data_IF_631006206859
#
_entry.id   IF_631006206859
#
_cell.length_a   1.000
_cell.length_b   1.000
_cell.length_c   1.000
_cell.angle_alpha   90.00
_cell.angle_beta   90.00
_cell.angle_gamma   90.00
#
_symmetry.space_group_name_H-M   'P 1'
#
loop_
_entity.id
_entity.type
_entity.pdbx_description
1 polymer ?
#
# COMPACT_ATOMS: atom_id res chain seq x y z
N UNK A 1 7.81 52.36 3.17
CA UNK A 1 8.55 50.71 3.67
C UNK A 1 9.52 50.60 4.64
N UNK A 2 9.17 50.33 5.97
CA UNK A 2 10.25 50.33 7.24
C UNK A 2 11.13 48.68 6.81
N UNK A 3 12.35 48.67 7.17
CA UNK A 3 13.09 47.93 7.26
C UNK A 3 12.87 47.01 8.51
N UNK A 4 12.96 45.38 8.37
CA UNK A 4 12.35 44.81 9.25
C UNK A 4 14.07 45.33 10.32
N UNK A 5 13.72 45.23 11.16
CA UNK A 5 14.91 45.49 12.46
C UNK A 5 15.25 43.92 13.16
N UNK A 6 16.56 43.54 12.98
CA UNK A 6 17.00 42.09 12.97
C UNK A 6 17.66 42.01 14.26
N UNK A 7 16.53 42.49 15.82
CA UNK A 7 16.44 42.25 16.87
C UNK A 7 16.41 40.58 17.06
N UNK A 8 17.08 39.90 17.77
CA UNK A 8 16.36 38.61 18.46
C UNK A 8 15.54 38.90 18.79
N UNK A 9 14.13 38.15 19.02
CA UNK A 9 12.92 38.03 19.83
C UNK A 9 13.54 37.82 21.30
N UNK A 10 12.70 38.42 22.07
CA UNK A 10 12.92 38.01 23.48
C UNK A 10 11.82 37.66 23.78
N UNK A 11 12.06 36.77 24.69
CA UNK A 11 11.61 35.44 25.55
C UNK A 11 10.29 35.97 25.52
N UNK A 12 9.40 36.87 25.48
CA UNK A 12 8.04 37.45 25.83
C UNK A 12 7.47 37.47 24.56
N UNK A 13 8.48 37.40 23.49
CA UNK A 13 7.95 37.97 21.93
C UNK A 13 7.33 36.34 21.66
N UNK A 14 8.30 35.21 21.65
CA UNK A 14 8.54 33.57 21.50
C UNK A 14 7.48 32.88 21.65
N UNK A 15 7.29 33.45 23.62
CA UNK A 15 5.99 32.97 24.10
C UNK A 15 4.61 33.41 23.60
N UNK A 16 4.63 34.80 23.33
CA UNK A 16 3.21 34.79 22.71
C UNK A 16 3.41 34.41 20.83
N UNK A 17 4.04 34.18 20.59
CA UNK A 17 3.63 33.86 18.94
C UNK A 17 4.16 32.27 18.76
N UNK A 18 4.59 31.63 19.62
CA UNK A 18 4.06 30.17 19.92
C UNK A 18 2.32 29.84 20.38
N UNK A 19 2.23 30.45 21.25
CA UNK A 19 0.46 31.03 21.38
C UNK A 19 -0.46 31.29 20.53
N UNK A 20 -0.17 32.01 20.00
CA UNK A 20 -0.70 32.81 18.63
C UNK A 20 -1.28 31.32 17.42
N UNK A 21 0.40 30.67 17.27
CA UNK A 21 0.28 29.42 16.25
C UNK A 21 -0.77 28.87 16.36
N UNK A 22 -0.91 28.83 17.80
CA UNK A 22 -1.92 27.26 18.20
C UNK A 22 -3.27 27.50 17.76
N UNK A 23 -4.08 29.16 17.75
CA UNK A 23 -5.18 29.32 17.22
C UNK A 23 -5.08 29.49 15.52
N UNK A 24 -3.91 29.10 14.69
CA UNK A 24 -4.05 29.40 13.66
C UNK A 24 -4.24 28.09 13.06
N UNK A 25 -3.31 26.77 13.99
CA UNK A 25 -3.49 25.27 13.11
C UNK A 25 -3.96 24.45 13.84
N UNK A 26 -4.66 24.84 14.94
CA UNK A 26 -5.63 23.57 15.50
C UNK A 26 -6.87 23.97 15.73
N UNK A 27 -7.99 23.41 15.00
CA UNK A 27 -9.71 23.86 14.83
C UNK A 27 -10.10 23.75 16.27
N UNK A 28 -9.32 22.94 17.44
CA UNK A 28 -10.22 22.83 18.48
C UNK A 28 -9.82 23.69 19.62
N UNK A 29 -9.16 24.44 19.09
CA UNK A 29 -8.53 26.03 20.07
C UNK A 29 -9.14 26.96 20.30
N UNK A 30 -10.55 26.56 21.17
CA UNK A 30 -11.96 27.83 21.41
C UNK A 30 -11.33 29.02 21.96
N UNK A 31 -10.05 28.66 23.24
CA UNK A 31 -9.90 29.91 23.90
C UNK A 31 -8.14 29.92 24.14
N UNK A 32 -7.81 31.60 24.73
CA UNK A 32 -6.60 31.48 24.96
C UNK A 32 -6.62 30.84 26.40
N UNK A 33 -7.50 30.87 27.63
CA UNK A 33 -7.34 30.67 28.65
C UNK A 33 -7.29 28.69 28.97
N UNK A 34 -7.91 28.25 28.01
CA UNK A 34 -7.99 26.83 27.17
C UNK A 34 -6.31 27.02 27.19
N UNK A 35 -6.47 26.73 25.81
CA UNK A 35 -4.84 26.94 25.27
C UNK A 35 -3.62 26.99 26.34
N UNK A 36 -3.63 27.75 26.87
CA UNK A 36 -2.78 27.72 28.03
C UNK A 36 -2.78 27.29 29.35
N UNK A 37 -3.95 26.89 30.00
CA UNK A 37 -4.21 25.58 30.62
C UNK A 37 -4.39 23.89 30.19
N UNK A 38 -4.11 23.74 29.03
CA UNK A 38 -5.00 22.14 28.84
C UNK A 38 -3.96 21.69 27.92
N UNK A 39 -3.31 22.09 27.19
CA UNK A 39 -2.54 21.86 26.05
C UNK A 39 -0.87 21.53 26.57
N UNK A 40 -0.18 20.33 26.62
CA UNK A 40 0.86 19.93 27.37
C UNK A 40 1.65 20.52 26.23
N UNK A 41 1.92 20.41 25.03
CA UNK A 41 2.60 20.75 23.55
C UNK A 41 2.86 22.31 24.17
N UNK A 42 2.13 22.92 24.16
CA UNK A 42 2.10 24.39 25.01
C UNK A 42 3.34 24.84 26.18
N UNK A 43 2.65 24.10 27.22
CA UNK A 43 3.65 23.86 28.03
C UNK A 43 4.85 23.80 28.25
N UNK A 44 5.15 22.31 27.45
CA UNK A 44 6.48 21.93 26.87
C UNK A 44 7.20 22.93 26.18
N UNK A 45 6.86 23.81 24.94
CA UNK A 45 7.25 24.27 24.57
C UNK A 45 8.10 25.84 25.59
N UNK A 46 6.77 26.42 26.04
CA UNK A 46 7.30 27.65 27.00
C UNK A 46 8.38 27.13 28.32
N UNK A 47 7.75 26.09 28.39
CA UNK A 47 8.94 25.43 29.76
C UNK A 47 10.53 25.37 28.87
N UNK A 48 10.56 24.56 27.65
CA UNK A 48 11.57 24.57 26.87
C UNK A 48 12.56 26.31 26.71
N UNK A 49 11.40 26.94 26.14
CA UNK A 49 12.62 28.42 26.15
C UNK A 49 13.02 29.18 27.07
N UNK A 50 12.52 28.47 28.32
CA UNK A 50 12.88 29.13 29.64
C UNK A 50 14.38 28.41 29.62
N UNK A 51 14.13 27.13 29.80
CA UNK A 51 15.09 25.66 29.85
C UNK A 51 16.33 26.18 28.69
N UNK A 52 16.23 25.99 28.00
CA UNK A 52 17.47 26.55 26.59
C UNK A 52 17.61 27.96 26.90
N UNK A 53 16.88 29.25 27.79
CA UNK A 53 17.84 30.00 28.28
C UNK A 53 18.80 30.10 29.48
N UNK A 54 18.58 29.25 30.03
CA UNK A 54 19.39 28.81 31.19
C UNK A 54 20.46 27.96 30.69
N UNK A 55 20.23 27.32 29.44
CA UNK A 55 21.31 26.53 29.09
C UNK A 55 22.30 26.97 28.43
N UNK A 56 21.90 28.67 27.48
CA UNK A 56 22.61 29.84 26.54
C UNK A 56 23.50 30.64 28.18
N UNK A 57 23.36 30.34 29.50
CA UNK A 57 23.64 31.31 30.64
C UNK A 57 24.77 30.14 30.89
N UNK A 58 25.41 28.85 30.55
CA UNK A 58 25.86 27.83 31.12
C UNK A 58 25.22 27.13 32.26
N UNK A 59 23.72 27.50 32.69
CA UNK A 59 23.65 26.43 33.82
C UNK A 59 22.30 25.62 33.28
N UNK A 60 23.82 24.99 33.19
CA UNK A 60 23.18 23.62 32.66
C UNK A 60 22.64 22.54 33.66
N UNK A 61 22.28 22.48 34.58
CA UNK A 61 22.23 21.53 35.82
C UNK A 61 20.77 22.38 35.78
N UNK A 62 20.18 23.54 36.43
CA UNK A 62 19.04 24.27 36.61
C UNK A 62 18.19 23.67 35.04
N UNK A 63 18.91 23.95 33.94
CA UNK A 63 18.13 23.85 32.92
C UNK A 63 17.52 22.35 32.35
N UNK A 64 18.61 21.58 32.77
CA UNK A 64 17.95 19.52 32.69
C UNK A 64 16.95 19.51 33.80
N UNK A 65 17.21 20.12 34.81
CA UNK A 65 15.84 20.12 35.84
C UNK A 65 14.51 20.50 35.75
N UNK A 66 14.72 21.70 34.52
CA UNK A 66 13.56 22.35 34.45
C UNK A 66 13.23 21.48 32.95
N UNK A 67 13.65 21.18 32.29
CA UNK A 67 13.32 19.56 31.42
C UNK A 67 12.86 18.84 32.09
N UNK A 68 13.61 18.62 32.32
CA UNK A 68 12.65 17.10 33.63
C UNK A 68 11.07 17.29 34.21
N UNK A 69 11.17 18.35 34.96
CA UNK A 69 10.04 19.12 35.17
C UNK A 69 9.02 19.25 34.28
N UNK A 70 9.41 19.74 33.05
CA UNK A 70 8.64 19.81 31.70
C UNK A 70 8.16 18.89 31.16
N UNK A 71 8.77 17.91 31.28
CA UNK A 71 8.74 16.32 30.95
C UNK A 71 7.14 15.90 32.06
N UNK A 72 7.36 15.40 32.90
CA UNK A 72 7.59 14.74 34.31
C UNK A 72 5.57 15.74 34.02
N UNK A 73 5.21 16.82 33.51
CA UNK A 73 4.34 17.41 33.15
C UNK A 73 3.28 17.74 32.00
N UNK A 74 3.80 17.27 30.81
CA UNK A 74 3.36 17.57 29.72
C UNK A 74 3.72 16.28 29.01
N UNK A 75 4.89 15.56 29.70
CA UNK A 75 4.96 13.97 28.85
C UNK A 75 5.53 14.36 26.89
N UNK A 76 6.39 15.48 27.91
CA UNK A 76 7.50 15.82 26.10
C UNK A 76 8.35 15.98 26.70
N UNK A 77 9.54 15.48 26.13
CA UNK A 77 11.03 15.68 26.33
C UNK A 77 11.91 16.23 25.62
N UNK A 78 12.46 17.81 25.63
CA UNK A 78 13.04 18.26 24.99
C UNK A 78 14.28 18.77 25.91
N UNK A 79 15.11 18.25 25.17
CA UNK A 79 16.65 18.56 25.76
C UNK A 79 16.80 20.13 25.51
N UNK A 80 17.28 21.13 26.78
CA UNK A 80 17.60 22.36 26.75
C UNK A 80 18.58 22.40 25.86
N UNK A 81 19.36 21.70 25.10
CA UNK A 81 20.57 22.04 24.47
C UNK A 81 20.29 22.21 22.88
N UNK A 82 18.42 21.99 22.27
CA UNK A 82 18.15 21.70 21.24
C UNK A 82 18.16 22.86 21.03
N UNK A 83 17.85 23.14 19.28
CA UNK A 83 17.98 24.74 18.61
C UNK A 83 16.08 24.70 18.20
N UNK A 84 15.24 25.34 18.79
CA UNK A 84 13.89 25.25 17.82
C UNK A 84 13.80 26.80 17.86
N UNK A 85 13.23 27.03 16.39
CA UNK A 85 12.81 28.29 15.33
C UNK A 85 11.29 29.03 16.02
N UNK A 86 10.50 29.57 15.69
CA UNK A 86 9.91 30.72 15.72
C UNK A 86 8.18 29.55 15.16
N UNK A 87 7.61 29.85 16.19
CA UNK A 87 5.71 28.86 15.64
C UNK A 87 5.97 27.51 16.02
N UNK A 88 6.86 27.21 16.79
CA UNK A 88 6.82 25.83 16.66
C UNK A 88 5.55 25.08 17.55
N UNK A 89 4.93 24.16 17.09
CA UNK A 89 3.84 23.52 17.29
C UNK A 89 4.10 21.92 17.30
N UNK A 90 3.66 21.48 19.07
CA UNK A 90 3.79 19.85 19.43
C UNK A 90 1.82 20.00 19.38
N UNK A 91 1.36 19.23 18.63
CA UNK A 91 0.04 18.28 18.27
C UNK A 91 -0.13 17.06 19.32
N UNK A 92 -1.08 17.32 20.00
CA UNK A 92 -1.22 16.16 21.28
C UNK A 92 -0.37 15.39 21.89
N UNK A 93 1.12 16.36 22.44
CA UNK A 93 2.65 15.89 22.24
C UNK A 93 3.03 14.76 22.87
N UNK A 94 2.19 13.98 23.79
CA UNK A 94 3.11 13.00 24.86
C UNK A 94 3.54 12.09 24.37
N UNK A 95 4.55 11.57 24.87
CA UNK A 95 5.62 10.50 23.92
C UNK A 95 6.61 11.52 22.93
N UNK A 96 6.63 12.99 22.70
CA UNK A 96 7.23 13.81 22.22
C UNK A 96 8.83 13.74 22.91
N UNK A 97 9.91 13.77 21.74
CA UNK A 97 11.11 13.29 22.41
C UNK A 97 12.18 14.05 21.49
N UNK A 98 13.06 15.51 22.03
CA UNK A 98 13.78 15.97 20.88
C UNK A 98 15.21 16.22 21.49
N UNK A 99 16.02 15.31 20.95
CA UNK A 99 17.75 15.29 21.61
C UNK A 99 18.61 16.09 21.66
N UNK A 100 19.62 16.70 22.35
CA UNK A 100 20.85 17.24 22.07
C UNK A 100 21.12 18.47 21.46
N UNK A 101 21.08 18.08 20.31
CA UNK A 101 21.61 18.23 18.90
C UNK A 101 20.81 18.40 18.03
N UNK A 102 19.13 18.81 18.28
CA UNK A 102 18.60 19.09 17.50
C UNK A 102 18.11 20.14 16.80
N UNK A 103 18.12 20.92 15.73
CA UNK A 103 17.73 21.86 15.16
C UNK A 103 16.48 21.64 14.41
N UNK A 104 15.56 22.72 14.68
CA UNK A 104 14.36 22.91 14.11
C UNK A 104 14.22 24.09 13.50
N UNK A 105 13.60 23.82 12.30
CA UNK A 105 13.69 25.87 11.61
C UNK A 105 12.24 26.12 12.25
N UNK A 106 11.83 27.57 11.54
CA UNK A 106 10.81 28.13 11.90
C UNK A 106 9.20 27.27 11.30
N UNK A 107 8.33 27.55 11.73
CA UNK A 107 7.02 27.44 11.36
C UNK A 107 6.68 25.31 11.41
N UNK A 108 7.76 24.54 12.10
CA UNK A 108 7.60 23.02 12.14
C UNK A 108 6.66 22.83 13.50
N UNK A 109 5.52 21.61 12.44
CA UNK A 109 4.87 20.69 13.74
C UNK A 109 4.81 19.62 13.80
N UNK A 110 5.53 19.19 15.27
CA UNK A 110 5.32 17.42 15.05
C UNK A 110 4.03 17.32 15.85
N UNK A 111 3.41 16.07 15.93
CA UNK A 111 2.46 15.45 16.25
C UNK A 111 2.81 14.24 17.60
N UNK A 112 2.44 13.65 18.16
CA UNK A 112 1.91 13.04 19.32
C UNK A 112 3.25 11.64 18.97
N UNK A 113 3.97 11.38 19.78
CA UNK A 113 5.22 10.05 20.03
C UNK A 113 6.15 9.96 19.05
N UNK A 114 6.23 11.43 18.61
CA UNK A 114 7.41 11.75 17.58
C UNK A 114 8.68 11.94 18.40
N UNK A 115 10.05 11.02 17.62
CA UNK A 115 11.52 11.31 18.11
C UNK A 115 12.20 11.84 16.68
N UNK A 116 12.81 12.78 17.54
CA UNK A 116 14.26 13.43 16.93
C UNK A 116 15.83 12.84 17.45
N UNK A 117 15.73 11.59 17.22
CA UNK A 117 16.57 11.05 17.99
C UNK A 117 17.81 10.95 17.58
N UNK A 118 19.40 10.60 18.72
CA UNK A 118 20.64 10.38 17.83
C UNK A 118 20.68 8.75 17.34
N UNK A 119 21.38 8.04 16.57
CA UNK A 119 22.12 7.28 16.21
C UNK A 119 23.58 6.50 16.39
N UNK A 120 24.27 7.01 17.45
CA UNK A 120 25.44 7.41 18.02
C UNK A 120 25.73 8.12 19.39
N UNK A 121 26.14 7.19 19.94
CA UNK A 121 27.19 7.26 21.63
C UNK A 121 27.90 8.58 21.47
N UNK A 122 28.89 8.80 20.30
CA UNK A 122 29.67 9.94 20.51
C UNK A 122 29.36 11.55 20.69
N UNK A 123 30.28 12.31 21.58
CA UNK A 123 29.50 13.29 21.40
C UNK A 123 30.12 14.65 20.82
N UNK A 124 28.75 15.09 19.89
CA UNK A 124 28.85 16.22 18.91
C UNK A 124 27.22 16.07 18.70
N UNK A 125 26.94 16.57 17.03
CA UNK A 125 26.33 16.76 16.10
C UNK A 125 25.66 15.09 15.75
N UNK A 126 24.61 14.34 16.36
CA UNK A 126 23.95 13.37 16.46
C UNK A 126 22.69 13.08 16.31
N UNK A 127 21.58 14.32 16.21
CA UNK A 127 20.37 14.62 16.23
C UNK A 127 20.06 15.35 15.34
N UNK A 128 18.84 15.14 14.26
CA UNK A 128 18.35 15.50 13.15
C UNK A 128 18.49 17.00 12.93
N UNK A 129 18.67 17.79 11.80
CA UNK A 129 17.69 19.34 11.35
C UNK A 129 16.87 19.16 10.91
N UNK A 130 15.75 19.81 11.04
CA UNK A 130 14.86 19.96 10.33
C UNK A 130 14.47 21.80 9.94
N UNK A 131 14.16 21.60 8.09
CA UNK A 131 13.80 22.93 7.96
C UNK A 131 12.95 23.71 8.32
N UNK A 132 12.52 24.71 7.48
CA UNK A 132 11.04 25.55 7.98
C UNK A 132 9.62 24.69 7.24
N UNK A 133 8.45 24.95 8.40
CA UNK A 133 7.64 23.77 7.52
C UNK A 133 7.68 23.09 7.67
N UNK A 134 8.13 21.88 8.32
CA UNK A 134 8.14 20.68 8.04
C UNK A 134 7.27 20.41 8.88
N UNK A 135 6.39 19.00 8.75
CA UNK A 135 5.41 18.39 9.27
C UNK A 135 6.09 16.83 9.73
N UNK A 136 5.92 16.84 10.65
CA UNK A 136 6.04 15.31 11.37
C UNK A 136 5.03 14.58 12.21
N UNK A 137 4.65 13.78 11.06
CA UNK A 137 2.99 12.64 11.65
C UNK A 137 3.19 11.76 12.89
N UNK A 138 2.33 11.47 13.47
CA UNK A 138 2.39 11.03 14.54
C UNK A 138 3.26 9.43 14.71
N UNK A 139 4.14 9.37 15.33
CA UNK A 139 4.49 8.39 15.97
C UNK A 139 5.68 8.15 15.36
N UNK A 140 6.17 9.08 14.46
CA UNK A 140 7.14 8.54 13.37
C UNK A 140 8.85 9.16 14.40
N UNK A 141 9.49 8.70 13.37
CA UNK A 141 11.28 8.54 14.43
C UNK A 141 12.04 9.39 13.05
N UNK A 142 12.36 10.28 13.62
CA UNK A 142 13.91 10.96 12.71
C UNK A 142 15.18 10.73 12.99
N UNK A 143 15.87 9.93 12.60
CA UNK A 143 16.88 9.74 13.21
C UNK A 143 18.71 9.78 12.91
N UNK A 144 19.03 10.21 13.91
CA UNK A 144 20.39 10.32 13.43
C UNK A 144 21.18 11.90 12.88
N UNK A 145 22.32 12.25 12.28
CA UNK A 145 22.30 13.66 11.96
C UNK A 145 21.96 13.66 10.62
N UNK A 146 21.07 13.50 10.57
CA UNK A 146 20.59 13.58 8.84
C UNK A 146 19.88 15.10 8.81
N UNK A 147 19.11 15.35 7.65
CA UNK A 147 18.53 17.17 7.69
C UNK A 147 17.23 16.60 6.44
N UNK A 148 15.99 17.08 7.17
CA UNK A 148 15.05 17.34 6.22
C UNK A 148 14.90 18.46 5.73
N UNK A 149 14.32 19.10 4.66
CA UNK A 149 14.79 20.36 3.94
C UNK A 149 13.32 21.14 4.15
N UNK A 150 13.32 22.12 3.72
CA UNK A 150 12.16 23.17 4.23
C UNK A 150 10.47 22.20 3.64
N UNK A 151 9.74 22.03 4.21
CA UNK A 151 8.20 22.02 4.06
C UNK A 151 8.32 20.08 3.31
N UNK A 152 9.52 19.44 3.97
CA UNK A 152 8.87 17.88 4.21
C UNK A 152 7.93 17.47 4.89
N UNK A 153 7.38 16.60 4.41
CA UNK A 153 5.62 16.32 5.01
C UNK A 153 6.87 14.68 5.10
N UNK A 154 6.87 14.13 6.93
CA UNK A 154 6.85 12.32 7.66
C UNK A 154 5.44 12.11 7.53
N UNK A 155 5.22 11.16 7.03
CA UNK A 155 3.82 10.55 7.57
C UNK A 155 3.90 9.64 8.75
N UNK A 156 2.98 9.03 9.64
CA UNK A 156 2.54 8.57 10.71
C UNK A 156 3.96 7.51 10.58
N UNK A 157 4.04 7.19 12.24
CA UNK A 157 4.60 5.92 12.47
C UNK A 157 6.24 5.84 11.09
N UNK A 158 6.73 6.49 10.60
CA UNK A 158 7.48 6.44 9.74
C UNK A 158 9.19 6.82 10.26
N UNK A 159 10.17 5.88 9.82
CA UNK A 159 11.08 5.61 10.67
C UNK A 159 12.35 6.11 9.37
N UNK A 160 12.71 7.56 9.52
CA UNK A 160 13.17 8.43 8.43
C UNK A 160 14.77 8.31 8.92
N UNK A 161 15.67 7.90 8.41
CA UNK A 161 17.31 7.53 8.64
C UNK A 161 18.02 8.24 7.79
N UNK A 162 18.31 8.63 6.69
CA UNK A 162 18.52 9.58 5.62
C UNK A 162 18.00 10.78 5.28
N UNK A 163 19.01 11.66 4.90
CA UNK A 163 18.51 13.41 4.75
C UNK A 163 17.67 13.32 3.51
N UNK A 164 16.60 14.21 3.53
CA UNK A 164 15.22 14.18 2.32
C UNK A 164 15.64 15.95 1.64
N UNK A 165 15.42 15.60 0.64
CA UNK A 165 15.45 17.10 -0.17
C UNK A 165 14.22 17.93 0.24
N UNK A 166 13.49 19.75 -0.02
CA UNK A 166 12.42 20.44 -0.39
C UNK A 166 11.79 19.79 -0.62
N UNK A 167 10.09 20.18 -0.31
CA UNK A 167 8.87 19.92 -0.31
C UNK A 167 9.21 18.55 -1.34
N UNK A 168 9.50 17.53 -0.49
CA UNK A 168 8.75 15.91 -0.34
C UNK A 168 8.41 15.35 0.71
N UNK A 169 7.52 14.68 0.12
CA UNK A 169 6.92 13.59 1.37
C UNK A 169 7.26 12.17 1.69
N UNK A 170 8.00 11.48 2.56
CA UNK A 170 8.21 10.61 3.36
C UNK A 170 7.96 9.67 3.95
N UNK A 171 7.47 8.39 3.38
CA UNK A 171 6.92 7.36 4.20
C UNK A 171 7.43 5.85 4.60
N UNK A 172 7.02 5.31 5.78
CA UNK A 172 7.44 3.91 5.62
C UNK A 172 8.29 3.49 6.80
N UNK A 173 9.01 2.34 6.82
CA UNK A 173 10.07 1.92 7.35
C UNK A 173 11.27 0.63 6.99
N UNK A 174 12.19 0.97 6.38
CA UNK A 174 12.79 2.97 6.44
C UNK A 174 11.70 4.13 5.46
N UNK A 175 11.97 4.83 5.77
CA UNK A 175 11.27 5.83 5.34
C UNK A 175 11.99 5.92 4.09
N UNK A 176 11.06 6.26 3.34
CA UNK A 176 11.55 6.38 1.39
C UNK A 176 10.58 7.66 0.60
N UNK A 177 11.18 8.28 0.26
CA UNK A 177 10.30 9.19 -0.61
C UNK A 177 9.70 9.04 -1.70
N UNK A 178 8.63 9.64 -1.57
CA UNK A 178 7.12 9.21 -2.16
C UNK A 178 7.23 10.79 -3.29
N UNK A 179 7.04 10.32 -4.55
CA UNK A 179 6.65 11.05 -5.66
C UNK A 179 4.86 11.91 -5.38
N UNK A 180 5.34 13.15 -4.75
CA UNK A 180 3.55 13.68 -4.69
C UNK A 180 2.98 13.89 -6.19
N UNK A 181 1.89 12.70 -6.26
CA UNK A 181 1.10 13.16 -7.42
C UNK A 181 0.89 14.39 -7.25
N UNK A 182 -0.15 15.36 -8.16
CA UNK A 182 0.04 16.64 -8.47
C UNK A 182 -0.71 17.62 -7.55
N UNK A 183 -0.63 18.64 -6.57
CA UNK A 183 -0.88 19.71 -6.00
C UNK A 183 -2.19 19.38 -5.42
N UNK A 184 -2.55 18.77 -4.03
CA UNK A 184 -3.30 19.44 -3.42
C UNK A 184 -2.82 20.99 -2.87
N UNK A 185 -2.96 22.10 -3.57
CA UNK A 185 -2.36 23.49 -3.19
C UNK A 185 -4.04 24.01 -3.13
N UNK A 186 -4.60 23.95 -2.59
CA UNK A 186 -6.38 24.73 -2.56
C UNK A 186 -6.56 24.38 -0.98
N UNK A 187 -6.39 24.85 -0.02
CA UNK A 187 -6.37 25.05 1.20
C UNK A 187 -6.14 25.97 2.28
N UNK A 188 -6.54 26.99 2.37
CA UNK A 188 -6.11 28.66 3.11
C UNK A 188 -5.85 28.03 4.61
N UNK A 189 -4.15 28.41 5.20
CA UNK A 189 -3.37 28.62 5.99
C UNK A 189 -3.59 27.27 7.02
N UNK A 190 -4.42 25.94 6.53
CA UNK A 190 -4.31 24.74 6.78
C UNK A 190 -3.01 23.72 6.95
N UNK A 191 -3.28 23.35 8.04
CA UNK A 191 -2.19 21.75 7.88
C UNK A 191 -3.24 20.82 7.27
N UNK A 192 -2.39 20.13 5.80
CA UNK A 192 -3.06 18.66 5.61
C UNK A 192 -3.23 17.63 6.46
N UNK A 193 -3.71 17.41 6.81
CA UNK A 193 -4.25 15.83 7.31
C UNK A 193 -4.64 14.75 6.20
N UNK A 194 -4.13 14.80 5.63
CA UNK A 194 -5.13 13.29 4.34
C UNK A 194 -3.64 12.40 4.03
N UNK A 195 -3.83 11.77 5.82
CA UNK A 195 -2.54 11.02 5.80
C UNK A 195 -2.41 9.63 4.93
N UNK A 196 -3.84 9.34 4.49
CA UNK A 196 -4.51 8.54 3.98
C UNK A 196 -4.38 8.37 2.39
N UNK A 197 -4.24 9.62 1.75
CA UNK A 197 -3.47 9.93 0.12
C UNK A 197 -2.12 9.81 0.27
N UNK A 198 -1.08 9.38 1.06
CA UNK A 198 0.35 9.23 0.89
C UNK A 198 0.37 8.02 -0.24
N UNK A 199 0.99 7.99 -1.09
CA UNK A 199 0.85 6.77 -1.78
C UNK A 199 2.46 5.91 -1.09
N UNK A 200 1.55 4.35 -1.24
CA UNK A 200 2.62 3.60 -0.34
C UNK A 200 4.18 2.99 -1.30
N UNK A 201 5.44 3.33 -0.93
CA UNK A 201 6.68 3.14 -1.76
C UNK A 201 6.44 1.88 -1.77
N UNK A 202 6.65 0.71 -0.91
CA UNK A 202 6.77 -0.43 -0.13
C UNK A 202 5.73 -1.10 -1.36
N UNK A 203 5.11 -1.30 -1.10
CA UNK A 203 3.35 -2.04 -1.94
C UNK A 203 3.89 -1.67 -3.73
N UNK A 204 4.28 -0.14 -4.02
CA UNK A 204 5.02 0.22 -5.28
C UNK A 204 6.70 -0.41 -5.50
N UNK A 205 7.19 -0.79 -4.87
CA UNK A 205 8.27 -1.68 -4.68
C UNK A 205 8.38 -2.66 -4.75
N UNK A 206 7.14 -3.64 -4.29
CA UNK A 206 6.95 -4.98 -4.30
C UNK A 206 6.22 -5.46 -5.95
N UNK A 207 5.38 -4.35 -6.31
CA UNK A 207 4.57 -4.57 -7.52
C UNK A 207 5.58 -4.16 -8.85
N UNK A 208 6.53 -3.97 -8.29
CA UNK A 208 7.99 -3.50 -9.54
C UNK A 208 8.35 -4.53 -9.30
N UNK A 209 8.57 -5.06 -8.66
CA UNK A 209 9.71 -6.00 -8.31
C UNK A 209 9.32 -7.41 -8.54
N UNK A 210 8.10 -7.79 -8.35
CA UNK A 210 7.22 -8.65 -8.95
C UNK A 210 7.13 -8.55 -10.65
N UNK A 211 6.48 -7.16 -11.29
CA UNK A 211 6.89 -7.18 -12.52
C UNK A 211 8.46 -7.43 -13.14
N UNK A 212 9.30 -7.65 -12.53
CA UNK A 212 10.99 -7.62 -12.60
C UNK A 212 11.42 -9.50 -12.26
N UNK A 213 10.46 -9.84 -11.34
CA UNK A 213 10.54 -11.16 -11.31
C UNK A 213 9.70 -11.94 -12.23
N UNK A 214 8.64 -11.68 -12.39
CA UNK A 214 7.75 -11.88 -13.98
C UNK A 214 9.04 -12.04 -15.09
N UNK A 215 9.31 -10.55 -14.92
CA UNK A 215 10.32 -10.92 -16.16
C UNK A 215 11.84 -11.77 -15.82
N UNK A 216 12.45 -11.98 -14.63
CA UNK A 216 13.68 -12.66 -14.56
C UNK A 216 12.56 -14.09 -14.22
N UNK A 217 12.33 -14.79 -13.82
CA UNK A 217 11.74 -16.44 -13.84
C UNK A 217 11.10 -16.86 -15.14
N UNK A 218 10.82 -15.62 -16.39
CA UNK A 218 11.74 -16.39 -17.89
C UNK A 218 13.20 -16.81 -17.77
N UNK A 219 13.98 -17.16 -16.94
CA UNK A 219 15.09 -17.88 -16.86
C UNK A 219 14.48 -18.73 -15.58
N UNK A 220 15.27 -19.78 -15.37
CA UNK A 220 14.99 -20.88 -14.98
C UNK A 220 14.92 -20.76 -13.18
N UNK A 221 14.30 -20.67 -12.37
CA UNK A 221 13.83 -21.01 -11.19
C UNK A 221 14.76 -20.03 -9.76
N UNK A 222 13.83 -19.53 -8.89
CA UNK A 222 12.42 -19.45 -8.40
C UNK A 222 13.04 -18.99 -6.93
N UNK A 223 11.74 -18.42 -5.81
CA UNK A 223 10.47 -18.50 -5.41
C UNK A 223 9.66 -17.51 -5.14
N UNK A 224 8.27 -17.37 -5.93
CA UNK A 224 6.91 -16.93 -5.13
C UNK A 224 6.85 -17.28 -3.49
N UNK A 225 6.17 -16.19 -2.53
CA UNK A 225 5.37 -15.25 -2.83
C UNK A 225 5.30 -14.58 -1.68
N UNK A 226 4.68 -13.23 -1.62
CA UNK A 226 3.47 -12.88 -0.72
C UNK A 226 3.07 -11.01 -1.04
N UNK A 227 1.78 -10.39 -1.32
CA UNK A 227 0.12 -10.36 -1.44
C UNK A 227 -0.49 -9.84 0.09
N UNK A 228 -1.24 -9.09 -0.07
CA UNK A 228 -2.04 -8.46 0.92
C UNK A 228 -3.77 -8.69 0.48
N UNK A 229 -4.71 -8.16 1.62
CA UNK A 229 -5.49 -8.34 1.72
C UNK A 229 -6.18 -9.91 1.80
N UNK A 230 -7.17 -10.45 2.85
CA UNK A 230 -7.27 -11.88 3.60
C UNK A 230 -7.97 -12.64 2.29
N UNK A 231 -7.23 -13.21 1.40
CA UNK A 231 -7.40 -14.30 0.42
C UNK A 231 -8.19 -15.27 0.69
N UNK A 232 -8.34 -16.14 1.96
CA UNK A 232 -9.43 -16.75 2.24
C UNK A 232 -10.63 -16.15 2.01
N UNK A 233 -11.05 -15.61 2.61
CA UNK A 233 -12.77 -15.17 2.15
C UNK A 233 -13.19 -14.79 1.09
N UNK A 234 -12.38 -14.53 0.16
CA UNK A 234 -12.81 -14.11 -1.18
C UNK A 234 -12.65 -15.75 -1.90
N UNK A 235 -11.60 -16.20 -1.93
CA UNK A 235 -11.71 -17.68 -2.41
C UNK A 235 -12.47 -18.15 -1.98
N UNK A 236 -12.92 -18.55 -0.57
CA UNK A 236 -13.95 -19.35 0.15
C UNK A 236 -15.24 -19.13 -0.93
N UNK A 237 -15.45 -17.81 -1.40
CA UNK A 237 -17.21 -17.35 -1.88
C UNK A 237 -17.05 -17.60 -3.02
N UNK A 238 -15.44 -17.28 -3.76
CA UNK A 238 -15.60 -18.09 -4.85
C UNK A 238 -15.05 -19.43 -5.71
N UNK A 239 -15.30 -20.19 -4.44
CA UNK A 239 -15.46 -22.05 -4.80
C UNK A 239 -16.50 -22.29 -4.86
N UNK A 240 -17.77 -21.62 -3.98
CA UNK A 240 -19.00 -21.58 -4.47
C UNK A 240 -19.92 -21.17 -5.60
N UNK A 241 -19.28 -20.10 -6.05
CA UNK A 241 -20.13 -19.55 -7.19
C UNK A 241 -19.48 -19.53 -8.65
N UNK A 242 -20.29 -20.41 -9.41
CA UNK A 242 -19.61 -20.26 -11.09
C UNK A 242 -20.27 -18.87 -11.54
N UNK A 243 -19.56 -18.07 -12.65
CA UNK A 243 -20.23 -16.97 -13.07
C UNK A 243 -21.63 -17.65 -14.51
N UNK A 244 -22.75 -17.35 -13.68
CA UNK A 244 -24.11 -17.53 -14.12
C UNK A 244 -25.08 -18.14 -13.75
N UNK A 245 -26.44 -16.96 -13.69
CA UNK A 245 -27.64 -17.48 -12.39
C UNK A 245 -28.44 -18.19 -12.52
N UNK A 246 -28.40 -18.94 -13.87
CA UNK A 246 -29.33 -19.65 -14.29
C UNK A 246 -28.88 -21.81 -14.31
N UNK A 247 -27.19 -22.00 -13.48
CA UNK A 247 -27.37 -23.36 -13.72
C UNK A 247 -27.94 -23.93 -12.01
N UNK A 248 -28.35 -25.08 -12.47
CA UNK A 248 -29.51 -25.85 -11.01
C UNK A 248 -28.21 -26.03 -10.20
N UNK A 249 -29.15 -25.88 -8.76
CA UNK A 249 -28.00 -25.97 -7.47
C UNK A 249 -27.45 -27.08 -7.28
N UNK A 250 -26.15 -27.78 -7.30
CA UNK A 250 -26.17 -28.94 -6.60
C UNK A 250 -26.45 -29.37 -5.43
N UNK A 251 -27.45 -30.38 -5.59
CA UNK A 251 -28.13 -30.89 -4.56
C UNK A 251 -27.05 -32.42 -4.10
N UNK A 252 -27.18 -33.40 -3.00
CA UNK A 252 -27.04 -34.47 -2.84
C UNK A 252 -25.48 -34.23 -2.46
N UNK A 253 -24.55 -35.34 -2.82
CA UNK A 253 -23.26 -35.64 -2.23
C UNK A 253 -21.95 -34.50 -2.58
N UNK A 254 -22.76 -34.05 -4.02
CA UNK A 254 -21.55 -32.98 -4.53
C UNK A 254 -21.32 -31.67 -4.03
N UNK A 255 -22.45 -31.24 -3.81
CA UNK A 255 -22.82 -30.07 -3.22
C UNK A 255 -22.32 -29.94 -1.52
N UNK A 256 -21.99 -30.71 -1.06
CA UNK A 256 -21.68 -30.97 0.59
C UNK A 256 -20.26 -30.99 0.53
N UNK A 257 -19.84 -31.63 -0.44
CA UNK A 257 -18.18 -32.03 -0.83
C UNK A 257 -17.68 -30.24 -1.33
N UNK A 258 -18.33 -29.22 -2.27
CA UNK A 258 -17.89 -28.44 -2.39
C UNK A 258 -18.36 -27.12 -0.93
N UNK A 259 -19.10 -27.38 -0.58
CA UNK A 259 -19.08 -26.38 0.85
C UNK A 259 -18.45 -27.08 1.95
N UNK A 260 -17.71 -28.11 2.26
CA UNK A 260 -16.53 -28.36 2.82
C UNK A 260 -15.65 -27.94 2.23
N UNK A 261 -15.11 -28.00 1.17
CA UNK A 261 -13.83 -27.78 0.19
C UNK A 261 -13.81 -26.42 0.48
N UNK A 262 -14.44 -25.66 0.57
CA UNK A 262 -14.58 -24.43 0.81
C UNK A 262 -14.02 -23.69 2.17
N UNK A 263 -15.01 -24.01 3.09
CA UNK A 263 -14.48 -23.72 4.32
C UNK A 263 -13.39 -24.59 4.46
N UNK A 264 -12.58 -25.61 4.34
CA UNK A 264 -11.39 -26.23 4.70
C UNK A 264 -10.25 -25.51 3.80
N UNK A 265 -10.79 -24.70 3.22
CA UNK A 265 -9.42 -23.65 2.09
C UNK A 265 -8.75 -23.23 3.26
N UNK A 266 -7.27 -23.02 3.02
CA UNK A 266 -6.74 -23.30 2.13
C UNK A 266 -6.07 -24.79 1.75
N UNK A 267 -6.34 -25.99 3.49
CA UNK A 267 -5.74 -26.85 3.64
C UNK A 267 -5.58 -28.33 2.66
N UNK A 268 -5.15 -28.92 2.75
CA UNK A 268 -4.67 -30.09 1.83
C UNK A 268 -6.01 -30.91 1.78
N UNK A 269 -7.14 -31.04 2.66
CA UNK A 269 -8.37 -31.76 2.80
C UNK A 269 -9.22 -31.05 1.88
N UNK A 270 -8.95 -29.63 1.44
CA UNK A 270 -10.19 -29.39 0.27
C UNK A 270 -9.55 -29.76 -0.88
N UNK A 271 -8.54 -29.96 -1.38
CA UNK A 271 -8.07 -30.65 -2.75
C UNK A 271 -8.53 -31.99 -2.65
N UNK A 272 -8.17 -33.19 -1.65
CA UNK A 272 -8.96 -34.39 -1.91
C UNK A 272 -10.67 -34.34 -2.13
N UNK A 273 -10.79 -33.48 -1.53
CA UNK A 273 -12.73 -33.10 -1.56
C UNK A 273 -13.04 -32.64 -2.83
N UNK A 274 -12.88 -31.83 -3.01
CA UNK A 274 -12.65 -31.40 -4.92
C UNK A 274 -12.76 -32.70 -5.86
N UNK A 275 -11.72 -33.33 -5.12
CA UNK A 275 -11.08 -34.47 -6.42
C UNK A 275 -12.20 -35.53 -6.42
N UNK A 276 -12.86 -35.58 -5.01
CA UNK A 276 -13.63 -36.48 -4.89
C UNK A 276 -14.82 -36.01 -5.49
N UNK A 277 -15.56 -34.81 -5.56
CA UNK A 277 -16.83 -34.02 -6.12
C UNK A 277 -16.11 -34.38 -7.54
N UNK A 278 -14.72 -34.16 -8.37
CA UNK A 278 -14.64 -34.51 -9.85
C UNK A 278 -14.94 -36.00 -10.07
N UNK A 279 -14.66 -36.66 -9.02
CA UNK A 279 -14.71 -38.54 -9.33
C UNK A 279 -16.18 -38.36 -9.48
N UNK A 280 -17.28 -37.66 -8.35
CA UNK A 280 -18.57 -37.95 -8.99
C UNK A 280 -19.46 -37.20 -10.11
N UNK A 281 -18.81 -36.19 -10.10
CA UNK A 281 -19.43 -35.55 -11.41
C UNK A 281 -18.53 -34.53 -12.08
N UNK A 282 -17.51 -34.90 -12.72
CA UNK A 282 -17.00 -34.36 -13.79
C UNK A 282 -16.85 -33.51 -14.97
N UNK A 283 -17.78 -33.73 -15.08
CA UNK A 283 -18.58 -32.92 -16.31
C UNK A 283 -19.37 -31.80 -15.85
N UNK A 284 -19.33 -31.23 -14.50
CA UNK A 284 -20.96 -30.64 -13.78
C UNK A 284 -19.85 -28.91 -13.74
N UNK A 285 -20.20 -27.84 -14.31
CA UNK A 285 -19.91 -26.88 -14.49
C UNK A 285 -19.29 -25.92 -12.99
N UNK A 286 -20.19 -25.94 -11.96
CA UNK A 286 -19.65 -25.43 -10.52
C UNK A 286 -18.44 -26.55 -9.98
N UNK A 287 -17.92 -27.93 -10.35
CA UNK A 287 -17.13 -28.78 -9.78
C UNK A 287 -15.85 -28.55 -10.83
N UNK A 288 -15.94 -28.11 -12.08
CA UNK A 288 -15.02 -27.37 -12.79
C UNK A 288 -14.80 -26.25 -12.51
N UNK A 289 -15.11 -25.30 -12.22
CA UNK A 289 -15.17 -23.89 -11.73
C UNK A 289 -14.58 -24.31 -10.61
N UNK A 290 -14.76 -25.02 -9.15
CA UNK A 290 -14.18 -24.82 -7.76
C UNK A 290 -12.77 -25.80 -8.30
N UNK A 291 -12.33 -26.40 -8.55
CA UNK A 291 -11.23 -27.09 -9.03
C UNK A 291 -10.03 -26.30 -9.25
N UNK A 292 -10.96 -25.72 -10.60
CA UNK A 292 -9.76 -24.58 -11.10
C UNK A 292 -9.27 -23.19 -10.57
N UNK A 293 -10.61 -22.77 -9.86
CA UNK A 293 -10.20 -21.86 -9.03
C UNK A 293 -8.90 -22.35 -7.75
N UNK A 294 -9.36 -23.51 -7.07
CA UNK A 294 -8.17 -23.81 -6.32
C UNK A 294 -6.80 -24.23 -6.90
N UNK A 295 -6.62 -24.94 -8.38
CA UNK A 295 -5.62 -25.04 -8.71
C UNK A 295 -4.79 -23.24 -9.20
N UNK A 296 -5.83 -22.73 -9.63
CA UNK A 296 -5.18 -20.76 -10.26
C UNK A 296 -4.91 -19.72 -9.21
N UNK A 297 -5.76 -20.38 -7.77
CA UNK A 297 -5.74 -19.45 -6.62
C UNK A 297 -4.27 -19.98 -5.85
N UNK A 298 -3.85 -21.48 -5.88
CA UNK A 298 -2.67 -21.87 -5.56
C UNK A 298 -1.61 -21.96 -6.45
N UNK A 299 -1.79 -21.01 -7.59
CA UNK A 299 -0.32 -21.11 -8.50
C UNK A 299 0.12 -22.56 -9.37
N UNK A 300 -0.92 -23.71 -9.18
CA UNK A 300 -0.84 -24.93 -10.08
C UNK A 300 -1.40 -24.54 -11.44
N UNK A 301 -0.90 -23.82 -11.84
CA UNK A 301 -0.82 -23.83 -13.35
C UNK A 301 -1.21 -24.76 -14.40
N UNK A 302 -0.44 -25.66 -14.30
CA UNK A 302 -0.42 -26.59 -15.41
C UNK A 302 -1.83 -27.45 -15.00
N UNK A 303 -1.87 -27.91 -13.87
CA UNK A 303 -3.76 -28.46 -13.12
C UNK A 303 -4.32 -27.55 -13.13
N UNK A 304 -4.32 -26.34 -13.51
CA UNK A 304 -5.48 -25.32 -13.25
C UNK A 304 -5.71 -25.29 -15.03
N UNK A 305 -4.61 -25.57 -16.20
CA UNK A 305 -4.76 -25.72 -17.64
C UNK A 305 -5.42 -27.23 -17.73
N UNK A 306 -5.14 -28.21 -17.27
CA UNK A 306 -5.88 -29.37 -17.35
C UNK A 306 -7.32 -29.52 -16.82
N UNK A 307 -8.05 -28.62 -15.84
CA UNK A 307 -9.07 -28.15 -15.55
C UNK A 307 -9.44 -27.58 -16.73
N UNK A 308 -9.12 -26.09 -17.16
CA UNK A 308 -9.52 -25.82 -18.30
C UNK A 308 -9.69 -26.18 -19.47
N UNK A 309 -9.02 -27.16 -20.12
CA UNK A 309 -8.97 -27.80 -21.46
C UNK A 309 -10.23 -28.71 -21.04
N UNK A 310 -10.20 -29.68 -19.90
CA UNK A 310 -11.39 -30.64 -19.76
C UNK A 310 -12.71 -29.75 -19.76
N UNK A 311 -12.96 -29.14 -18.79
CA UNK A 311 -13.91 -27.31 -19.13
C UNK A 311 -14.03 -27.14 -20.83
N UNK A 312 -13.13 -26.80 -21.34
CA UNK A 312 -13.56 -26.85 -22.73
C UNK A 312 -14.14 -27.88 -23.46
N UNK A 313 -13.41 -28.83 -23.39
CA UNK A 313 -14.07 -30.17 -24.13
C UNK A 313 -15.50 -30.76 -23.65
N UNK A 314 -16.01 -30.69 -22.14
CA UNK A 314 -17.42 -31.01 -21.71
C UNK A 314 -18.40 -29.95 -22.35
N UNK A 315 -18.01 -28.90 -22.14
CA UNK A 315 -18.57 -27.81 -22.77
C UNK A 315 -19.18 -27.93 -24.20
N UNK A 316 -18.00 -28.01 -24.93
CA UNK A 316 -18.40 -27.87 -26.24
C UNK A 316 -19.36 -29.42 -26.41
N UNK A 317 -19.12 -30.99 -25.61
CA UNK A 317 -19.97 -31.89 -25.87
C UNK A 317 -21.44 -31.53 -25.40
N UNK A 318 -21.34 -30.63 -24.24
CA UNK A 318 -22.84 -30.45 -23.55
C UNK A 318 -23.81 -29.19 -24.49
N UNK A 319 -22.34 -28.21 -25.74
CA UNK A 319 -23.19 -27.64 -26.21
C UNK A 319 -23.37 -28.16 -27.91
N UNK A 320 -22.94 -29.63 -27.39
CA UNK A 320 -22.86 -30.17 -29.36
C UNK A 320 -21.98 -29.45 -30.61
N UNK A 321 -21.42 -28.78 -29.41
CA UNK A 321 -19.86 -27.53 -30.43
C UNK A 321 -19.16 -28.78 -30.85
N UNK A 322 -18.21 -28.43 -32.52
CA UNK A 322 -17.18 -28.99 -32.82
C UNK A 322 -15.92 -28.94 -31.30
N UNK A 323 -15.21 -30.01 -31.50
CA UNK A 323 -14.04 -30.28 -30.02
C UNK A 323 -12.72 -29.08 -30.70
N UNK A 324 -12.44 -29.05 -32.21
CA UNK A 324 -11.64 -28.11 -32.72
C UNK A 324 -12.49 -26.88 -32.67
N UNK A 325 -11.93 -26.24 -31.73
CA UNK A 325 -11.62 -24.52 -31.65
C UNK A 325 -11.81 -23.36 -32.66
N UNK A 326 -10.67 -24.32 -33.67
CA UNK A 326 -10.37 -23.15 -34.43
C UNK A 326 -11.56 -23.47 -36.13
N UNK A 327 -11.99 -24.52 -36.12
CA UNK A 327 -13.41 -24.55 -37.00
C UNK A 327 -14.50 -23.89 -36.62
N UNK A 328 -14.67 -23.44 -35.37
CA UNK A 328 -16.11 -23.05 -35.12
C UNK A 328 -16.39 -21.29 -35.84
N UNK A 329 -17.71 -21.15 -35.73
CA UNK A 329 -18.19 -19.76 -36.38
C UNK A 329 -18.72 -19.35 -35.23
N UNK A 330 -18.97 -17.83 -35.29
CA UNK A 330 -19.92 -16.91 -34.14
C UNK A 330 -21.32 -17.78 -34.75
N UNK A 331 -21.54 -18.36 -35.96
CA UNK A 331 -23.32 -18.55 -35.92
C UNK A 331 -23.08 -20.04 -35.22
N UNK A 332 -22.48 -20.66 -34.60
CA UNK A 332 -22.37 -21.96 -33.83
C UNK A 332 -22.94 -21.74 -32.58
N UNK A 333 -22.39 -20.11 -32.22
CA UNK A 333 -23.19 -19.73 -30.42
C UNK A 333 -24.60 -19.30 -30.72
N UNK A 334 -25.42 -19.24 -31.74
CA UNK A 334 -26.38 -18.27 -32.44
C UNK A 334 -27.17 -19.60 -31.64
N UNK A 335 -28.05 -19.52 -30.62
CA UNK A 335 -29.07 -21.07 -29.99
C UNK A 335 -28.98 -20.69 -28.46
N UNK A 336 -30.30 -21.46 -28.24
CA UNK A 336 -30.76 -21.42 -26.68
C UNK A 336 -29.66 -22.15 -25.54
N UNK A 337 -28.69 -22.43 -26.23
CA UNK A 337 -27.76 -23.10 -25.38
C UNK A 337 -26.98 -21.92 -24.34
N UNK A 338 -27.57 -20.82 -23.96
CA UNK A 338 -26.58 -19.46 -23.92
C UNK A 338 -25.39 -20.06 -22.86
N UNK A 339 -25.84 -20.93 -21.65
CA UNK A 339 -24.71 -21.03 -20.23
C UNK A 339 -23.94 -21.79 -20.61
N UNK A 340 -24.02 -23.03 -21.50
CA UNK A 340 -23.05 -23.88 -22.54
C UNK A 340 -21.80 -22.94 -22.96
N UNK A 341 -22.59 -22.26 -24.06
CA UNK A 341 -21.37 -20.94 -24.76
C UNK A 341 -20.72 -20.03 -23.90
N UNK A 342 -21.73 -19.50 -23.39
CA UNK A 342 -20.77 -18.72 -22.37
C UNK A 342 -19.71 -19.89 -21.42
N UNK A 343 -19.73 -21.01 -21.07
CA UNK A 343 -19.09 -21.80 -20.15
C UNK A 343 -18.05 -22.06 -20.85
N UNK A 344 -18.16 -22.30 -22.24
CA UNK A 344 -17.38 -22.65 -23.32
C UNK A 344 -15.98 -21.45 -24.04
N UNK A 345 -16.78 -20.20 -24.36
CA UNK A 345 -15.85 -18.97 -24.13
C UNK A 345 -14.92 -18.56 -23.02
N UNK A 346 -15.15 -19.03 -21.93
CA UNK A 346 -14.91 -18.81 -20.57
C UNK A 346 -13.71 -19.60 -20.44
N UNK A 347 -13.87 -20.79 -20.85
CA UNK A 347 -12.70 -21.89 -20.91
C UNK A 347 -11.86 -21.82 -22.03
N UNK A 348 -11.78 -21.16 -22.69
CA UNK A 348 -11.36 -21.03 -24.13
C UNK A 348 -10.42 -19.66 -23.76
N UNK A 349 -11.22 -18.73 -23.30
CA UNK A 349 -10.51 -17.38 -22.21
C UNK A 349 -9.30 -18.06 -21.54
N UNK A 350 -9.86 -18.80 -20.77
CA UNK A 350 -8.95 -19.81 -19.24
C UNK A 350 -7.61 -20.40 -19.78
N UNK A 351 -7.61 -21.19 -20.29
CA UNK A 351 -6.70 -21.97 -21.29
C UNK A 351 -6.07 -20.70 -21.70
N UNK A 352 -6.02 -19.84 -22.40
CA UNK A 352 -5.17 -18.67 -23.35
C UNK A 352 -4.66 -17.83 -22.50
N UNK A 353 -5.63 -17.36 -21.55
CA UNK A 353 -4.68 -17.05 -20.28
C UNK A 353 -3.24 -17.66 -19.44
N UNK A 354 -4.25 -18.93 -19.12
CA UNK A 354 -2.71 -19.70 -19.03
C UNK A 354 -2.01 -20.33 -19.19
N UNK A 355 -1.98 -20.24 -20.71
CA UNK A 355 -1.04 -20.49 -21.61
C UNK A 355 0.10 -19.21 -21.80
N UNK A 356 -0.59 -17.86 -21.35
CA UNK A 356 0.58 -16.80 -21.21
C UNK A 356 0.67 -16.86 -20.31
N UNK A 357 0.29 -17.26 -18.90
CA UNK A 357 1.10 -17.28 -17.86
C UNK A 357 2.22 -18.11 -17.46
N UNK A 358 1.77 -19.29 -18.86
CA UNK A 358 2.93 -20.72 -18.66
C UNK A 358 3.82 -20.29 -20.35
N UNK A 359 4.26 -19.14 -20.30
CA UNK A 359 5.04 -18.79 -21.45
C UNK A 359 4.69 -19.20 -22.92
N UNK A 360 3.84 -19.92 -23.06
CA UNK A 360 3.06 -20.61 -24.55
C UNK A 360 2.49 -19.32 -25.14
N UNK A 361 3.29 -18.33 -25.65
CA UNK A 361 2.57 -17.12 -25.74
C UNK A 361 2.06 -17.37 -27.23
N UNK A 362 2.34 -18.28 -28.56
CA UNK A 362 2.21 -18.74 -29.48
C UNK A 362 0.83 -19.40 -29.58
N UNK A 363 0.86 -20.36 -28.96
CA UNK A 363 -0.70 -20.83 -28.45
C UNK A 363 -1.77 -20.19 -28.06
N UNK A 364 -1.23 -19.54 -26.88
CA UNK A 364 -2.19 -18.27 -26.41
C UNK A 364 -2.78 -17.60 -26.95
N UNK A 365 -1.82 -16.71 -28.25
CA UNK A 365 -2.26 -16.14 -29.12
C UNK A 365 -3.39 -16.48 -30.19
N UNK A 366 -3.23 -17.93 -30.31
CA UNK A 366 -3.85 -18.22 -31.48
C UNK A 366 -5.73 -18.62 -30.73
N UNK A 367 -5.74 -18.43 -29.30
CA UNK A 367 -6.66 -19.27 -28.25
C UNK A 367 -7.44 -17.92 -28.23
N UNK A 368 -6.51 -16.92 -28.24
CA UNK A 368 -7.31 -15.37 -27.81
C UNK A 368 -7.60 -14.90 -29.22
N UNK A 369 -6.98 -14.94 -30.25
CA UNK A 369 -7.53 -14.73 -31.76
C UNK A 369 -8.99 -15.44 -32.60
N UNK A 370 -8.96 -16.81 -31.51
CA UNK A 370 -10.29 -17.46 -31.54
C UNK A 370 -11.57 -17.06 -31.07
N UNK A 371 -10.64 -16.50 -29.80
CA UNK A 371 -11.37 -16.14 -28.46
C UNK A 371 -12.41 -14.77 -29.29
N UNK A 372 -11.82 -14.09 -29.67
CA UNK A 372 -11.85 -12.47 -30.35
C UNK A 372 -13.05 -12.99 -31.48
N UNK A 373 -12.81 -13.45 -32.41
CA UNK A 373 -13.80 -14.27 -33.49
C UNK A 373 -15.08 -14.47 -33.13
N UNK A 374 -15.21 -15.41 -32.45
CA UNK A 374 -16.31 -16.08 -31.86
C UNK A 374 -17.32 -15.40 -30.38
N UNK A 375 -16.24 -13.97 -29.90
CA UNK A 375 -16.93 -13.34 -29.09
C UNK A 375 -16.84 -11.84 -29.39
N UNK A 376 -17.38 -11.86 -30.83
CA UNK A 376 -17.50 -10.27 -31.59
C UNK A 376 -17.69 -8.72 -30.66
N UNK A 377 -18.57 -9.28 -29.41
CA UNK A 377 -18.75 -8.59 -28.84
C UNK A 377 -17.94 -7.64 -27.52
N UNK A 378 -17.00 -8.47 -27.67
CA UNK A 378 -15.65 -8.82 -26.40
C UNK A 378 -16.48 -9.13 -24.50
N UNK A 379 -17.54 -9.37 -24.83
CA UNK A 379 -18.04 -9.67 -23.92
C UNK A 379 -17.37 -10.25 -22.56
N UNK A 380 -16.54 -11.12 -23.04
CA UNK A 380 -15.44 -11.44 -21.82
C UNK A 380 -14.28 -10.75 -21.96
N UNK A 381 -14.05 -9.78 -22.77
CA UNK A 381 -12.81 -9.35 -22.79
C UNK A 381 -11.66 -9.62 -23.76
N UNK A 382 -11.51 -10.62 -24.34
CA UNK A 382 -10.60 -11.59 -25.25
C UNK A 382 -9.73 -10.69 -26.08
N UNK A 383 -10.27 -8.91 -26.41
CA UNK A 383 -9.08 -8.22 -27.29
C UNK A 383 -8.11 -7.69 -26.44
N UNK A 384 -8.27 -7.54 -25.33
CA UNK A 384 -7.77 -6.70 -23.91
C UNK A 384 -6.61 -7.70 -23.83
N UNK A 385 -6.55 -8.91 -23.55
CA UNK A 385 -5.83 -10.20 -23.81
C UNK A 385 -4.88 -10.40 -24.81
N UNK A 386 -5.60 -10.36 -25.77
CA UNK A 386 -4.76 -10.03 -27.06
C UNK A 386 -3.50 -8.79 -27.27
N UNK A 387 -4.21 -8.03 -26.96
CA UNK A 387 -3.50 -6.85 -27.31
C UNK A 387 -2.08 -6.92 -25.90
N UNK A 388 -2.40 -7.28 -24.57
CA UNK A 388 -1.34 -7.79 -24.15
C UNK A 388 -0.17 -9.20 -24.64
N UNK A 389 -0.61 -9.44 -25.57
CA UNK A 389 0.28 -10.88 -26.48
C UNK A 389 0.62 -10.42 -27.33
N UNK A 390 0.27 -9.28 -28.12
CA UNK A 390 0.67 -8.35 -29.14
C UNK A 390 1.69 -7.49 -28.44
N UNK A 391 1.24 -7.02 -27.24
CA UNK A 391 2.94 -5.92 -26.48
C UNK A 391 3.69 -7.30 -26.47
N UNK A 392 3.74 -8.13 -26.37
CA UNK A 392 4.23 -9.02 -25.52
C UNK A 392 5.70 -9.68 -27.17
N UNK A 393 5.66 -8.92 -28.18
CA UNK A 393 6.37 -9.58 -28.97
C UNK A 393 8.25 -9.17 -28.77
N UNK A 394 8.44 -9.71 -27.85
CA UNK A 394 9.70 -9.85 -26.42
C UNK A 394 11.11 -11.15 -27.55
N UNK A 395 11.09 -10.37 -28.99
CA UNK A 395 12.14 -10.79 -29.61
C UNK A 395 12.57 -12.04 -29.43
N UNK A 396 11.65 -12.79 -30.35
CA UNK A 396 12.18 -14.32 -30.72
C UNK A 396 13.69 -14.64 -31.40
N UNK A 397 14.54 -13.40 -31.90
CA UNK A 397 15.44 -13.63 -32.64
C UNK A 397 17.12 -13.20 -31.67
N UNK A 398 17.02 -12.75 -30.38
CA UNK A 398 17.97 -12.67 -29.62
C UNK A 398 18.90 -13.97 -29.36
N UNK A 399 18.47 -15.63 -29.76
CA UNK A 399 19.35 -16.59 -28.95
C UNK A 399 20.34 -17.18 -30.19
N UNK A 400 20.84 -16.39 -30.77
CA UNK A 400 21.66 -16.96 -32.06
C UNK A 400 23.00 -16.30 -32.22
N UNK A 401 24.05 -15.98 -31.15
CA UNK A 401 25.16 -15.69 -31.33
C UNK A 401 25.65 -16.01 -30.39
#
# INVERSE_FOLDING_TARGET
MSAPTDAAPSLWQLMRDDIACVFQRDPAARSRWEVLTTYPGVHAVLLYRLAHRLWRLELAYPARLLSFVARLWSNVDIHPGARIGLRFFIDHGAGVVIGETAEIGDDVTLYHGVTLGGTTWNKGKRHPTLGNGVVVGAGAKVLGPITLGDRVRVGANSVVVHSVGADRTVVGIPGKEVVSLKTVVNGEEGINLDHHLIPDPVGKLIATLIQRLERLEGAPELPAIVAEEEPAAVVQNDLHTFAGDTLAPLSGAVGRLLEKAAILYPQMEAENLLLEAWALASDHPQVLGALYRFYFYRHRLDDALGVAEHTLRTSAAQARLNTDWKSLQPTDFAGPQSDMHRLYLLALKACAYLELRLGRCASAKQRLEALCRLDPENSLGGAYLLSLADLSDFDCTSNAA
#
